data_IF_630405658610
#
_entry.id   IF_630405658610
#
_cell.length_a   1.000
_cell.length_b   1.000
_cell.length_c   1.000
_cell.angle_alpha   90.00
_cell.angle_beta   90.00
_cell.angle_gamma   90.00
#
_symmetry.space_group_name_H-M   'P 1'
#
loop_
_entity.id
_entity.type
_entity.pdbx_description
1 polymer ?
#
# COMPACT_ATOMS: atom_id res chain seq x y z
N UNK A 1 10.16 -26.11 -4.76
CA UNK A 1 9.60 -26.58 -6.24
C UNK A 1 9.02 -25.47 -6.98
N UNK A 2 8.87 -24.01 -6.49
CA UNK A 2 8.54 -23.07 -7.61
C UNK A 2 9.25 -22.63 -8.48
N UNK A 3 10.70 -23.13 -8.44
CA UNK A 3 11.44 -22.82 -9.53
C UNK A 3 11.22 -23.27 -11.08
N UNK A 4 10.76 -24.99 -10.94
CA UNK A 4 9.98 -25.50 -11.90
C UNK A 4 8.53 -25.17 -12.12
N UNK A 5 7.73 -25.07 -11.28
CA UNK A 5 6.65 -24.86 -11.60
C UNK A 5 6.44 -23.46 -12.00
N UNK A 6 6.81 -22.68 -11.59
CA UNK A 6 6.70 -21.65 -12.30
C UNK A 6 7.31 -21.40 -13.74
N UNK A 7 8.04 -21.97 -14.25
CA UNK A 7 8.82 -22.27 -15.56
C UNK A 7 7.98 -22.87 -16.25
N UNK A 8 6.70 -23.90 -15.95
CA UNK A 8 6.34 -24.51 -16.93
C UNK A 8 4.68 -23.96 -16.75
N UNK A 9 4.30 -22.76 -16.33
CA UNK A 9 3.05 -22.20 -16.38
C UNK A 9 3.52 -20.70 -16.77
N UNK A 10 4.90 -20.08 -17.13
CA UNK A 10 4.62 -18.89 -17.88
C UNK A 10 4.65 -18.81 -19.59
N UNK A 11 4.26 -18.32 -20.44
CA UNK A 11 4.02 -17.80 -21.49
C UNK A 11 4.48 -16.11 -21.65
N UNK A 12 5.45 -16.15 -22.10
CA UNK A 12 6.13 -14.62 -22.76
C UNK A 12 5.58 -14.17 -23.65
N UNK A 13 5.50 -13.02 -23.36
CA UNK A 13 4.58 -12.13 -24.22
C UNK A 13 5.04 -10.66 -24.37
N UNK A 14 5.05 -9.60 -25.21
CA UNK A 14 5.79 -8.81 -26.22
C UNK A 14 6.40 -7.50 -24.95
N UNK A 15 7.75 -7.20 -25.29
CA UNK A 15 8.25 -6.13 -24.14
C UNK A 15 8.55 -6.64 -23.16
N UNK A 16 8.81 -8.01 -22.78
CA UNK A 16 9.02 -8.50 -21.15
C UNK A 16 7.44 -8.50 -20.57
N UNK A 17 6.35 -8.74 -20.53
CA UNK A 17 5.46 -9.23 -20.34
C UNK A 17 5.41 -10.48 -20.47
N UNK A 18 4.84 -10.90 -19.31
CA UNK A 18 4.69 -12.20 -19.15
C UNK A 18 3.42 -12.43 -18.81
N UNK A 19 2.59 -13.53 -19.42
CA UNK A 19 1.19 -14.22 -19.12
C UNK A 19 1.25 -15.47 -18.65
N UNK A 20 0.53 -16.21 -18.56
CA UNK A 20 0.12 -17.87 -18.14
C UNK A 20 -0.30 -18.37 -18.90
N UNK A 21 0.57 -19.78 -18.82
CA UNK A 21 -0.34 -21.30 -19.49
C UNK A 21 -1.09 -22.02 -18.81
N UNK A 22 -2.32 -21.99 -18.87
CA UNK A 22 -3.10 -23.01 -17.72
C UNK A 22 -3.50 -24.38 -18.97
N UNK A 23 -3.03 -25.86 -18.11
CA UNK A 23 -3.31 -26.60 -18.78
C UNK A 23 -4.77 -26.83 -18.52
N UNK A 24 -5.58 -27.42 -19.96
CA UNK A 24 -6.81 -27.80 -19.65
C UNK A 24 -7.21 -28.63 -18.59
N UNK A 25 -7.95 -28.13 -17.67
CA UNK A 25 -7.88 -29.04 -16.58
C UNK A 25 -9.03 -30.32 -16.93
N UNK A 26 -8.73 -31.45 -16.19
CA UNK A 26 -9.20 -33.04 -16.74
C UNK A 26 -10.64 -32.76 -15.69
N UNK A 27 -11.84 -33.80 -16.99
CA UNK A 27 -13.21 -33.46 -16.73
C UNK A 27 -13.28 -34.21 -15.35
N UNK A 28 -14.42 -34.25 -14.00
CA UNK A 28 -13.90 -34.89 -12.94
C UNK A 28 -15.47 -35.74 -13.42
N UNK A 29 -15.70 -36.98 -13.19
CA UNK A 29 -16.76 -37.87 -13.87
C UNK A 29 -17.37 -37.62 -14.73
N UNK A 30 -16.70 -37.17 -15.83
CA UNK A 30 -17.28 -36.85 -16.90
C UNK A 30 -17.91 -35.37 -17.00
N UNK A 31 -17.85 -34.50 -16.48
CA UNK A 31 -18.00 -32.89 -16.04
C UNK A 31 -16.89 -32.11 -15.95
N UNK A 32 -16.72 -30.67 -16.78
CA UNK A 32 -16.11 -29.74 -16.85
C UNK A 32 -16.51 -28.79 -15.58
N UNK A 33 -15.77 -29.18 -14.45
CA UNK A 33 -15.60 -28.21 -13.13
C UNK A 33 -15.19 -27.03 -13.57
N UNK A 34 -16.37 -26.08 -13.77
CA UNK A 34 -16.35 -24.64 -13.79
C UNK A 34 -16.59 -24.03 -12.76
N UNK A 35 -15.05 -23.28 -12.17
CA UNK A 35 -14.63 -22.63 -11.15
C UNK A 35 -13.89 -21.63 -11.23
N UNK A 36 -14.09 -20.39 -10.68
CA UNK A 36 -13.21 -18.88 -11.21
C UNK A 36 -11.49 -19.33 -10.79
N UNK A 37 -10.99 -20.38 -11.74
CA UNK A 37 -9.69 -20.82 -10.91
C UNK A 37 -8.69 -19.95 -10.60
N UNK A 38 -8.69 -18.75 -10.95
CA UNK A 38 -7.49 -17.25 -10.56
C UNK A 38 -6.27 -17.74 -10.79
N UNK A 39 -5.85 -18.48 -11.77
CA UNK A 39 -4.65 -18.94 -11.81
C UNK A 39 -3.77 -17.86 -12.47
N UNK A 40 -4.28 -17.17 -13.14
CA UNK A 40 -3.06 -15.60 -12.96
C UNK A 40 -2.78 -15.09 -11.84
N UNK A 41 -4.08 -14.65 -11.43
CA UNK A 41 -4.08 -13.90 -9.77
C UNK A 41 -3.09 -14.71 -8.78
N UNK A 42 -3.19 -16.09 -8.75
CA UNK A 42 -2.52 -17.11 -7.80
C UNK A 42 -1.18 -16.98 -7.97
N UNK A 43 -0.72 -16.99 -9.55
CA UNK A 43 0.87 -17.53 -9.85
C UNK A 43 1.19 -15.75 -9.57
N UNK A 44 0.70 -14.75 -9.83
CA UNK A 44 1.29 -13.13 -9.76
C UNK A 44 1.40 -13.08 -7.91
N UNK A 45 0.11 -13.51 -7.10
CA UNK A 45 0.46 -13.29 -5.84
C UNK A 45 1.98 -14.63 -5.42
N UNK A 46 2.05 -15.61 -5.91
CA UNK A 46 3.06 -16.40 -5.56
C UNK A 46 4.19 -16.03 -6.12
N UNK A 47 4.31 -15.27 -7.15
CA UNK A 47 5.83 -14.66 -7.71
C UNK A 47 5.98 -13.41 -6.72
N UNK A 48 4.76 -12.55 -5.85
CA UNK A 48 5.39 -11.95 -4.94
C UNK A 48 5.72 -12.47 -3.74
N UNK A 49 5.33 -13.61 -3.17
CA UNK A 49 6.11 -14.22 -2.22
C UNK A 49 7.25 -14.68 -2.37
N UNK A 50 7.54 -15.50 -3.55
CA UNK A 50 8.99 -16.11 -3.82
C UNK A 50 10.25 -15.34 -3.56
N UNK A 51 9.97 -13.74 -3.43
CA UNK A 51 10.88 -12.87 -4.15
C UNK A 51 11.13 -12.53 -5.47
N UNK A 52 10.25 -13.38 -6.26
CA UNK A 52 10.59 -13.45 -7.73
C UNK A 52 9.85 -11.94 -8.61
N UNK A 53 11.06 -11.03 -8.40
CA UNK A 53 10.90 -9.42 -8.79
C UNK A 53 11.05 -9.37 -10.21
N UNK A 54 11.64 -10.36 -11.04
CA UNK A 54 11.45 -10.49 -12.52
C UNK A 54 9.94 -11.15 -13.33
N UNK A 55 9.78 -11.80 -12.70
CA UNK A 55 8.74 -12.43 -13.02
C UNK A 55 7.36 -12.11 -12.39
N UNK A 56 6.95 -11.33 -11.72
CA UNK A 56 6.09 -10.78 -10.90
C UNK A 56 5.91 -9.39 -11.57
N UNK A 57 6.89 -8.58 -12.50
CA UNK A 57 7.19 -7.45 -13.09
C UNK A 57 6.49 -7.51 -14.59
N UNK A 58 7.03 -8.66 -15.16
CA UNK A 58 6.15 -9.15 -16.47
C UNK A 58 4.65 -10.03 -16.51
N UNK A 59 4.32 -10.63 -15.19
CA UNK A 59 2.80 -10.45 -15.04
C UNK A 59 2.06 -9.44 -14.65
N UNK A 60 2.50 -8.40 -13.54
CA UNK A 60 1.59 -7.25 -13.62
C UNK A 60 1.79 -6.41 -14.78
N UNK A 61 2.85 -6.32 -15.64
CA UNK A 61 3.24 -5.69 -16.92
C UNK A 61 2.33 -6.18 -18.05
N UNK A 62 1.84 -7.69 -17.99
CA UNK A 62 0.79 -8.22 -18.66
C UNK A 62 -0.43 -7.68 -18.22
N UNK A 63 -0.79 -8.07 -17.04
CA UNK A 63 -2.39 -6.87 -16.20
C UNK A 63 -2.77 -5.56 -16.57
N UNK A 64 -1.78 -4.60 -16.58
CA UNK A 64 -1.56 -3.59 -16.51
C UNK A 64 -2.08 -3.35 -18.43
N UNK A 65 -1.46 -3.79 -19.24
CA UNK A 65 -1.59 -4.03 -20.34
C UNK A 65 -3.29 -3.94 -21.38
N UNK A 66 -3.46 -5.56 -21.03
CA UNK A 66 -5.14 -6.21 -21.72
C UNK A 66 -5.39 -6.45 -20.42
N UNK A 67 -5.11 -6.31 -18.77
CA UNK A 67 -6.63 -6.18 -18.38
C UNK A 67 -7.67 -5.25 -17.53
N UNK A 68 -7.45 -4.54 -18.77
CA UNK A 68 -8.24 -2.74 -18.56
C UNK A 68 -8.20 -2.37 -17.06
N UNK A 69 -7.06 -2.51 -16.17
CA UNK A 69 -6.91 -1.68 -15.04
C UNK A 69 -7.67 -0.40 -14.73
N UNK A 70 -8.36 -0.30 -14.03
CA UNK A 70 -9.26 1.32 -13.69
C UNK A 70 -9.12 1.79 -12.34
N UNK A 71 -9.41 2.70 -12.17
CA UNK A 71 -9.33 3.68 -10.61
C UNK A 71 -10.54 3.82 -10.17
N UNK A 72 -11.55 3.22 -9.21
CA UNK A 72 -12.27 4.31 -8.82
C UNK A 72 -12.82 4.31 -7.13
N UNK A 73 -12.83 5.52 -6.65
CA UNK A 73 -12.53 5.74 -5.18
C UNK A 73 -11.48 6.23 -4.93
N UNK A 74 -10.20 6.34 -5.51
CA UNK A 74 -8.76 6.19 -5.01
C UNK A 74 -8.28 4.86 -5.41
N UNK A 75 -9.03 3.68 -5.56
CA UNK A 75 -8.59 2.35 -5.52
C UNK A 75 -8.31 1.61 -7.20
N UNK A 76 -7.32 1.49 -7.05
CA UNK A 76 -6.52 0.28 -8.35
C UNK A 76 -7.50 -1.09 -8.15
N UNK A 77 -8.18 -1.30 -9.28
CA UNK A 77 -8.78 -2.68 -9.33
C UNK A 77 -8.71 -3.30 -11.11
N UNK A 78 -8.68 -4.40 -11.24
CA UNK A 78 -8.86 -4.80 -12.74
C UNK A 78 -10.47 -5.62 -12.97
N UNK A 79 -11.09 -4.90 -13.87
CA UNK A 79 -13.28 -5.23 -14.06
C UNK A 79 -12.97 -6.84 -14.71
N UNK A 80 -14.23 -7.05 -14.16
CA UNK A 80 -13.93 -8.71 -14.37
C UNK A 80 -14.43 -9.00 -15.97
N UNK A 81 -13.42 -9.71 -16.42
CA UNK A 81 -13.48 -10.22 -17.80
C UNK A 81 -13.70 -11.43 -17.85
N UNK A 82 -15.13 -12.39 -18.62
CA UNK A 82 -15.05 -13.64 -18.69
C UNK A 82 -14.41 -14.10 -20.03
N UNK A 83 -13.63 -13.33 -20.96
CA UNK A 83 -13.16 -13.70 -21.97
C UNK A 83 -11.98 -14.53 -21.93
N UNK A 84 -11.74 -15.47 -22.07
CA UNK A 84 -10.14 -16.52 -21.80
C UNK A 84 -9.11 -15.66 -22.58
N UNK A 85 -9.52 -15.39 -23.75
CA UNK A 85 -8.56 -14.80 -24.53
C UNK A 85 -8.84 -13.51 -25.81
N UNK A 86 -8.18 -12.79 -25.95
CA UNK A 86 -8.82 -11.66 -26.66
C UNK A 86 -8.66 -12.23 -28.37
N UNK A 87 -9.31 -11.54 -29.50
CA UNK A 87 -9.06 -12.28 -30.93
C UNK A 87 -7.30 -12.42 -31.25
N UNK A 88 -6.14 -12.03 -30.71
CA UNK A 88 -4.84 -11.94 -30.76
C UNK A 88 -4.08 -13.18 -30.15
N UNK A 89 -5.32 -13.96 -29.45
CA UNK A 89 -4.56 -15.24 -28.64
C UNK A 89 -4.09 -14.51 -27.18
N UNK A 90 -4.17 -13.52 -26.70
CA UNK A 90 -3.69 -12.55 -25.61
C UNK A 90 -4.49 -13.01 -24.16
N UNK A 91 -4.36 -13.19 -23.26
CA UNK A 91 -5.44 -13.14 -22.13
C UNK A 91 -5.91 -12.37 -21.16
N UNK A 92 -6.81 -12.54 -21.27
CA UNK A 92 -7.55 -11.35 -20.63
C UNK A 92 -8.50 -11.15 -19.94
N UNK A 93 -9.05 -12.55 -19.26
CA UNK A 93 -9.64 -13.32 -18.21
C UNK A 93 -9.00 -12.61 -17.01
N UNK A 94 -10.53 -11.61 -16.30
CA UNK A 94 -10.30 -11.21 -15.25
C UNK A 94 -11.46 -12.08 -13.91
N UNK A 95 -11.02 -12.94 -13.35
CA UNK A 95 -11.81 -13.72 -12.56
C UNK A 95 -12.39 -12.50 -11.17
N UNK A 96 -13.48 -12.64 -10.18
CA UNK A 96 -13.47 -11.36 -9.69
C UNK A 96 -12.28 -11.37 -8.20
N UNK A 97 -11.72 -12.51 -8.10
CA UNK A 97 -10.98 -12.88 -6.68
C UNK A 97 -9.44 -12.09 -7.86
N UNK A 98 -9.07 -12.64 -8.56
CA UNK A 98 -8.08 -12.11 -9.56
C UNK A 98 -8.14 -10.69 -9.75
N UNK A 99 -8.97 -10.05 -10.07
CA UNK A 99 -9.05 -8.35 -10.22
C UNK A 99 -9.15 -8.01 -8.79
N UNK A 100 -9.88 -8.33 -7.67
CA UNK A 100 -10.25 -7.24 -6.42
C UNK A 100 -9.63 -7.75 -5.36
N UNK A 101 -8.59 -9.01 -5.60
CA UNK A 101 -7.84 -9.54 -4.00
C UNK A 101 -6.16 -9.62 -4.87
N UNK A 102 -6.16 -11.00 -5.71
CA UNK A 102 -4.55 -11.42 -5.53
C UNK A 102 -3.67 -10.61 -6.88
N UNK A 103 -4.17 -9.47 -7.32
CA UNK A 103 -3.24 -8.41 -8.20
C UNK A 103 -2.91 -7.44 -7.34
N UNK A 104 -4.26 -6.85 -6.48
CA UNK A 104 -3.46 -6.04 -5.57
C UNK A 104 -2.66 -6.42 -4.29
N UNK A 105 -3.12 -7.36 -3.99
CA UNK A 105 -2.07 -8.43 -2.81
C UNK A 105 -0.82 -8.02 -3.45
N UNK A 106 -0.25 -9.06 -4.92
CA UNK A 106 0.90 -9.22 -5.49
C UNK A 106 1.72 -8.07 -5.61
N UNK A 107 0.80 -6.76 -5.75
CA UNK A 107 1.65 -5.18 -5.78
C UNK A 107 1.81 -4.90 -4.46
N UNK A 108 1.39 -4.70 -3.68
CA UNK A 108 1.23 -4.20 -2.21
C UNK A 108 2.59 -5.71 -1.40
N UNK A 109 2.61 -7.10 -1.72
CA UNK A 109 3.20 -7.77 -1.07
C UNK A 109 4.73 -7.49 -1.01
N UNK A 110 5.24 -7.80 -0.05
CA UNK A 110 6.91 -8.07 0.11
C UNK A 110 7.19 -9.45 0.15
N UNK A 111 8.95 -9.81 -0.54
CA UNK A 111 8.87 -11.50 -0.55
C UNK A 111 8.96 -12.06 1.19
N UNK A 112 8.22 -13.10 1.00
CA UNK A 112 7.94 -13.95 2.16
C UNK A 112 7.06 -12.95 2.93
N UNK A 113 6.37 -12.37 2.11
CA UNK A 113 4.70 -11.39 3.05
C UNK A 113 3.52 -12.17 4.32
N UNK A 114 3.27 -13.34 3.84
CA UNK A 114 2.71 -14.72 4.72
C UNK A 114 3.24 -15.34 5.96
N UNK A 115 4.61 -14.91 5.74
CA UNK A 115 5.59 -16.04 6.61
C UNK A 115 5.69 -14.76 7.16
N UNK A 116 6.39 -13.72 7.30
CA UNK A 116 6.45 -12.18 7.62
C UNK A 116 5.15 -12.21 8.62
N UNK A 117 4.04 -12.23 8.06
CA UNK A 117 2.99 -11.91 8.99
C UNK A 117 2.49 -12.85 10.18
N UNK A 118 3.25 -14.34 9.90
CA UNK A 118 2.89 -14.88 11.05
C UNK A 118 3.70 -15.34 11.91
N UNK A 119 5.39 -15.36 11.46
CA UNK A 119 6.71 -15.87 12.31
C UNK A 119 7.32 -14.34 13.10
N UNK A 120 6.62 -13.44 12.33
CA UNK A 120 7.32 -12.13 12.87
C UNK A 120 6.43 -11.35 12.83
N UNK A 121 5.27 -11.43 13.83
CA UNK A 121 3.90 -9.93 13.58
C UNK A 121 5.02 -8.84 14.93
N UNK A 122 4.25 -7.66 14.40
CA UNK A 122 4.69 -6.44 15.48
C UNK A 122 4.66 -6.48 16.63
N UNK A 123 6.13 -6.50 17.55
CA UNK A 123 5.56 -6.63 18.95
C UNK A 123 4.58 -5.39 18.94
N UNK A 124 4.66 -5.07 21.11
CA UNK A 124 4.18 -4.00 21.59
C UNK A 124 4.47 -3.04 21.01
N UNK A 125 5.51 -2.75 21.09
CA UNK A 125 6.29 -1.71 20.97
C UNK A 125 6.01 -0.91 19.70
N UNK A 126 5.51 -1.34 18.77
CA UNK A 126 5.50 -1.28 17.74
C UNK A 126 3.55 0.11 17.96
N UNK A 127 3.01 -0.64 18.60
CA UNK A 127 1.97 0.21 18.87
C UNK A 127 1.69 1.52 19.52
N UNK A 128 2.79 1.62 20.15
CA UNK A 128 3.06 2.59 21.16
C UNK A 128 4.17 4.05 19.97
N UNK A 129 4.35 3.36 19.06
CA UNK A 129 5.37 4.69 18.00
C UNK A 129 4.24 5.51 17.57
N UNK A 130 4.61 6.77 17.28
CA UNK A 130 3.96 8.17 17.08
C UNK A 130 3.63 7.56 15.55
N UNK A 131 2.41 7.75 15.10
CA UNK A 131 1.04 7.60 13.88
C UNK A 131 -0.19 8.49 13.74
N UNK A 132 -0.62 8.29 12.44
CA UNK A 132 -1.71 8.89 11.99
C UNK A 132 -3.08 8.37 12.64
N UNK A 133 -3.56 8.66 13.63
CA UNK A 133 -4.66 7.72 13.87
C UNK A 133 -5.93 8.28 13.69
N UNK A 134 -5.90 9.55 12.83
CA UNK A 134 -7.47 9.83 12.01
C UNK A 134 -6.94 10.85 11.12
N UNK A 135 -7.92 10.53 9.95
CA UNK A 135 -7.76 11.80 8.95
C UNK A 135 -9.53 12.16 8.70
N UNK A 136 -9.34 13.60 8.13
CA UNK A 136 -10.51 13.94 7.60
C UNK A 136 -10.85 12.71 6.20
N UNK A 137 -12.21 13.20 6.11
CA UNK A 137 -12.66 12.23 4.89
C UNK A 137 -12.29 12.27 3.32
N UNK A 138 -11.81 13.92 3.32
CA UNK A 138 -11.12 14.48 2.11
C UNK A 138 -9.74 14.05 2.41
N UNK A 139 -9.16 13.74 3.02
CA UNK A 139 -7.47 13.50 3.56
C UNK A 139 -7.14 12.02 2.85
N UNK A 140 -6.37 11.89 2.20
CA UNK A 140 -5.37 10.49 1.49
C UNK A 140 -3.61 10.84 2.05
N UNK A 141 -3.65 9.40 2.54
CA UNK A 141 -2.48 9.33 3.31
C UNK A 141 -1.51 8.12 2.22
N UNK A 142 -0.98 8.85 1.59
CA UNK A 142 -0.07 7.55 0.41
C UNK A 142 1.22 6.77 1.12
N UNK A 143 1.27 7.42 2.39
CA UNK A 143 2.72 6.94 3.32
C UNK A 143 2.78 7.37 4.57
N UNK A 144 2.66 6.63 5.95
CA UNK A 144 3.25 7.01 6.92
C UNK A 144 3.76 5.89 7.87
N UNK A 145 5.29 6.64 7.74
CA UNK A 145 6.10 5.11 8.52
C UNK A 145 7.10 5.57 9.48
N UNK A 146 7.20 5.19 10.29
CA UNK A 146 7.85 5.84 11.49
C UNK A 146 9.32 4.82 11.61
N UNK A 147 10.27 5.58 11.81
CA UNK A 147 11.71 5.07 12.09
C UNK A 147 12.05 5.20 13.37
N UNK A 148 11.88 4.51 13.83
CA UNK A 148 12.46 4.57 16.05
C UNK A 148 13.92 4.89 16.08
N UNK A 149 15.13 4.51 15.24
CA UNK A 149 16.43 4.69 15.34
C UNK A 149 16.30 6.12 14.73
N UNK A 150 15.02 7.04 14.05
CA UNK A 150 15.83 8.61 13.99
C UNK A 150 14.99 9.26 14.60
N UNK A 151 13.92 8.70 15.63
CA UNK A 151 12.40 9.27 16.02
C UNK A 151 11.60 9.94 14.93
N UNK A 152 11.67 9.66 13.97
CA UNK A 152 10.96 10.15 12.88
C UNK A 152 9.64 9.51 11.80
N UNK A 153 8.41 10.04 12.28
CA UNK A 153 6.89 9.72 10.88
C UNK A 153 7.45 10.27 9.74
N UNK A 154 7.71 9.60 8.79
CA UNK A 154 7.63 10.19 7.32
C UNK A 154 6.41 9.92 7.00
N UNK A 155 5.84 10.77 6.44
CA UNK A 155 4.28 10.73 5.82
C UNK A 155 3.96 11.75 4.47
N UNK A 156 3.03 11.13 3.68
CA UNK A 156 2.59 11.93 2.59
C UNK A 156 1.13 12.06 2.38
N UNK A 157 0.43 13.09 2.28
CA UNK A 157 -0.85 13.69 2.80
C UNK A 157 -0.82 14.61 1.27
N UNK A 158 -2.78 14.27 1.03
CA UNK A 158 -2.95 14.93 -0.32
C UNK A 158 -4.45 15.18 0.28
N UNK A 159 -4.91 16.05 0.03
CA UNK A 159 -6.16 16.64 0.38
C UNK A 159 -7.04 17.09 -0.97
N UNK A 160 -7.85 16.09 -1.03
CA UNK A 160 -8.65 16.20 -2.34
C UNK A 160 -9.54 17.52 -2.08
N UNK A 161 -10.21 17.23 -3.09
CA UNK A 161 -11.20 18.66 -3.80
C UNK A 161 -12.21 18.36 -3.91
N UNK A 162 -12.52 17.07 -4.43
CA UNK A 162 -13.40 16.43 -4.94
C UNK A 162 -15.09 15.89 -3.68
N UNK A 163 -14.44 15.99 -2.47
CA UNK A 163 -14.46 15.13 -1.17
C UNK A 163 -14.76 16.28 -0.47
N UNK A 164 -16.03 16.85 0.33
CA UNK A 164 -16.28 17.70 1.74
C UNK A 164 -15.46 16.74 2.75
N UNK A 165 -14.80 17.73 3.77
CA UNK A 165 -14.03 17.22 4.71
C UNK A 165 -13.52 18.33 5.30
N UNK A 166 -12.80 18.35 6.82
CA UNK A 166 -11.94 19.68 7.16
C UNK A 166 -10.31 19.84 6.89
N UNK A 167 -9.89 18.39 6.38
CA UNK A 167 -8.41 18.80 6.03
C UNK A 167 -7.82 18.00 7.06
N UNK A 168 -8.46 17.54 8.51
CA UNK A 168 -7.54 17.46 9.61
C UNK A 168 -6.49 16.08 9.30
N UNK A 169 -5.74 15.91 9.54
CA UNK A 169 -4.42 14.97 10.24
C UNK A 169 -4.13 14.99 12.03
N UNK A 170 -4.45 13.64 12.29
CA UNK A 170 -4.51 13.50 14.08
C UNK A 170 -3.29 12.39 14.14
N UNK A 171 -2.10 12.88 14.19
CA UNK A 171 -1.04 12.38 15.06
C UNK A 171 -0.73 11.77 16.54
N UNK A 172 -1.23 10.59 16.73
CA UNK A 172 -0.58 10.32 18.17
C UNK A 172 0.34 9.82 18.89
N UNK A 173 0.54 9.94 19.81
CA UNK A 173 1.76 9.13 20.71
C UNK A 173 3.18 9.81 20.86
N UNK A 174 3.05 11.28 20.29
CA UNK A 174 4.30 12.36 19.95
C UNK A 174 4.96 13.18 21.07
N UNK A 175 4.19 13.87 21.49
CA UNK A 175 3.95 15.01 22.77
C UNK A 175 5.03 14.15 24.01
N UNK A 176 4.75 13.11 24.46
CA UNK A 176 5.12 12.55 24.96
C UNK A 176 6.62 12.20 25.14
N UNK A 177 7.00 12.34 23.73
CA UNK A 177 8.53 12.44 23.90
C UNK A 177 9.84 13.13 23.79
N UNK A 178 8.89 14.55 23.85
CA UNK A 178 10.05 15.69 24.17
C UNK A 178 9.43 16.38 22.92
N UNK A 179 10.55 17.38 22.35
CA UNK A 179 10.95 18.41 21.95
C UNK A 179 10.17 17.72 20.23
N UNK A 180 9.42 18.09 19.53
CA UNK A 180 8.54 18.13 18.33
C UNK A 180 9.11 18.98 16.88
N UNK A 181 9.40 18.79 15.74
CA UNK A 181 9.18 19.35 14.81
C UNK A 181 8.38 18.91 13.53
N UNK A 182 7.39 19.07 12.86
CA UNK A 182 6.74 19.16 11.64
C UNK A 182 7.66 20.18 10.41
N UNK A 183 7.76 19.27 9.39
CA UNK A 183 8.51 20.09 8.47
C UNK A 183 7.50 19.44 7.30
N UNK A 184 7.20 19.92 6.02
CA UNK A 184 6.93 19.53 4.73
C UNK A 184 7.59 19.93 3.62
N UNK A 185 8.06 19.43 2.37
CA UNK A 185 8.41 19.37 1.10
C UNK A 185 9.90 20.30 1.87
N UNK A 186 10.50 20.21 3.32
CA UNK A 186 11.46 20.42 3.53
C UNK A 186 11.55 21.75 4.55
N UNK A 187 10.55 22.73 4.20
CA UNK A 187 10.00 23.63 4.98
C UNK A 187 9.35 23.46 6.56
N UNK A 188 10.26 24.18 7.61
CA UNK A 188 9.75 24.29 8.63
C UNK A 188 8.06 24.55 8.81
N UNK A 189 7.10 24.10 9.57
CA UNK A 189 5.65 24.14 9.47
C UNK A 189 5.38 24.42 11.00
N UNK A 190 6.39 24.06 11.55
CA UNK A 190 5.82 23.84 13.38
C UNK A 190 6.63 23.02 14.36
N UNK A 191 7.11 23.56 15.47
CA UNK A 191 7.49 23.33 16.51
C UNK A 191 6.88 23.29 17.92
N UNK A 192 7.75 22.27 18.70
CA UNK A 192 6.44 22.87 19.73
C UNK A 192 7.80 21.67 20.81
N UNK A 193 6.91 21.93 22.07
CA UNK A 193 7.03 20.69 23.24
C UNK A 193 5.80 20.95 24.09
N UNK A 194 5.80 19.61 24.51
CA UNK A 194 4.42 18.94 25.22
C UNK A 194 3.22 20.04 24.50
N UNK A 195 2.48 20.74 25.36
CA UNK A 195 0.98 21.48 24.25
C UNK A 195 1.51 22.87 23.90
N UNK A 196 2.68 22.82 24.05
CA UNK A 196 3.43 24.55 23.43
C UNK A 196 3.36 24.52 21.55
N UNK A 197 3.05 25.11 20.77
CA UNK A 197 2.90 25.39 19.65
C UNK A 197 3.87 26.76 19.27
N UNK A 198 4.71 26.18 18.32
CA UNK A 198 5.18 27.41 17.36
C UNK A 198 5.19 27.48 15.93
N UNK A 199 4.28 28.43 15.83
CA UNK A 199 4.41 28.42 13.87
C UNK A 199 5.38 29.36 13.15
N UNK A 200 5.45 28.34 12.08
CA UNK A 200 6.84 28.83 11.48
C UNK A 200 5.96 29.06 9.64
N UNK A 201 4.74 28.57 9.32
CA UNK A 201 4.09 28.45 8.23
C UNK A 201 2.69 28.74 8.43
N UNK A 202 1.89 28.82 6.87
CA UNK A 202 0.75 28.70 6.93
C UNK A 202 -0.42 27.60 7.12
N UNK A 203 -0.03 26.37 7.34
CA UNK A 203 -0.80 25.45 7.90
C UNK A 203 -0.94 24.98 9.38
N UNK A 204 -2.24 25.35 9.86
CA UNK A 204 -2.52 25.07 11.04
C UNK A 204 -2.35 24.03 11.45
N UNK A 205 -1.51 24.17 12.93
CA UNK A 205 -1.35 23.07 13.94
C UNK A 205 -1.65 23.48 15.18
N UNK A 206 -2.78 22.87 15.83
CA UNK A 206 -2.98 22.51 16.98
C UNK A 206 -2.97 21.13 17.89
N UNK A 207 -2.97 21.07 19.18
CA UNK A 207 -2.58 20.33 20.23
C UNK A 207 -4.06 19.81 20.70
N UNK A 208 -4.73 18.44 20.42
CA UNK A 208 -6.06 18.11 21.41
C UNK A 208 -5.48 17.18 22.58
N UNK A 209 -5.44 17.67 23.48
CA UNK A 209 -5.07 16.46 24.52
C UNK A 209 -3.52 16.26 24.55
N UNK A 210 -3.39 15.00 24.09
CA UNK A 210 -1.87 13.97 23.59
C UNK A 210 -1.82 13.98 22.15
N UNK A 211 -2.41 14.47 21.32
CA UNK A 211 -2.29 13.91 20.15
C UNK A 211 -2.00 15.69 19.15
N UNK A 212 -1.27 15.72 18.04
CA UNK A 212 -1.11 16.90 17.03
C UNK A 212 -1.86 16.66 15.75
N UNK A 213 -2.71 17.82 15.95
CA UNK A 213 -3.79 18.09 14.56
C UNK A 213 -3.01 19.13 13.60
N UNK A 214 -3.01 18.51 12.36
CA UNK A 214 -2.68 18.98 11.35
C UNK A 214 -3.65 19.69 10.52
N UNK A 215 -3.97 21.11 10.10
CA UNK A 215 -5.03 21.50 9.35
C UNK A 215 -4.71 21.69 7.86
N UNK A 216 -4.80 20.62 7.12
CA UNK A 216 -4.44 20.71 5.81
C UNK A 216 -5.31 21.40 4.88
N UNK A 217 -4.75 22.83 4.47
CA UNK A 217 -5.63 23.44 3.81
C UNK A 217 -6.16 23.16 1.88
N UNK A 218 -6.55 23.89 1.37
CA UNK A 218 -7.21 23.39 0.30
C UNK A 218 -6.07 22.69 -1.11
N UNK A 219 -5.95 21.90 -1.20
CA UNK A 219 -4.83 22.12 -2.31
C UNK A 219 -3.53 21.50 -1.79
N UNK A 220 -3.67 21.41 -0.42
CA UNK A 220 -2.33 20.75 0.37
C UNK A 220 -2.41 19.03 -0.48
N UNK A 221 -0.69 19.20 -0.83
CA UNK A 221 -0.37 17.93 -1.60
C UNK A 221 1.13 17.78 -1.05
N UNK A 222 1.63 17.26 0.03
CA UNK A 222 3.18 17.43 0.57
C UNK A 222 3.61 16.16 1.33
N UNK A 223 4.72 16.04 1.05
CA UNK A 223 5.61 14.99 1.82
C UNK A 223 5.99 15.67 3.26
N UNK A 224 5.63 15.04 3.99
CA UNK A 224 5.96 15.40 5.87
C UNK A 224 6.76 15.12 6.69
N UNK A 225 7.21 15.28 7.50
CA UNK A 225 8.23 14.72 8.40
C UNK A 225 7.81 15.20 9.85
N UNK A 226 7.57 14.45 10.56
CA UNK A 226 7.52 14.84 12.00
C UNK A 226 8.92 14.15 12.67
N UNK A 227 9.53 14.64 13.74
CA UNK A 227 10.53 14.31 14.71
C UNK A 227 10.10 14.71 15.67
N UNK A 228 10.66 13.65 16.57
CA UNK A 228 10.28 13.92 18.33
C UNK A 228 12.20 13.97 18.68
N UNK A 229 12.67 14.22 19.21
CA UNK A 229 14.21 14.34 19.91
C UNK A 229 13.64 12.29 20.52
N UNK A 230 14.77 12.02 20.38
CA UNK A 230 14.45 10.43 20.69
C UNK A 230 14.45 10.42 22.48
N UNK A 231 13.63 10.38 22.90
CA UNK A 231 13.53 10.09 24.15
C UNK A 231 14.18 8.84 24.86
N UNK A 232 15.70 9.42 25.40
CA UNK A 232 16.64 8.12 26.13
C UNK A 232 15.55 7.10 26.55
N UNK A 233 15.41 5.50 26.08
CA UNK A 233 14.58 4.99 26.52
C UNK A 233 15.52 4.63 27.52
N UNK A 234 14.20 4.68 29.12
CA UNK A 234 14.58 4.10 29.99
C UNK A 234 14.90 2.79 29.94
N UNK A 235 15.89 2.21 29.18
CA UNK A 235 16.29 0.48 30.07
C UNK A 235 15.87 0.61 31.62
N UNK A 236 14.48 -0.06 31.82
CA UNK A 236 14.59 -0.43 33.42
C UNK A 236 14.38 -2.39 33.03
#
# INVERSE_FOLDING_TARGET
HYPRQIRDLLKAGVDGALSINVPARPEVMGQRIVTDDCDFGWVTAWASEMGDAETLRGLLAHADRYMAPAWLDGGLYYPRNDGVENADGIRTLVEPMSGNVLLGYARLNIPDGLWHLYNEPWGTTHFEEPAIVAVGADVDISRAVFDPGRGRLDFAVERRTDVAGDGMVRIARLLGRGPWSLSCDGANIAQGAAADVQMAGAVGVEIEGDDVLIHCPEGFAHSCVMTSAAGEAHLG
#
